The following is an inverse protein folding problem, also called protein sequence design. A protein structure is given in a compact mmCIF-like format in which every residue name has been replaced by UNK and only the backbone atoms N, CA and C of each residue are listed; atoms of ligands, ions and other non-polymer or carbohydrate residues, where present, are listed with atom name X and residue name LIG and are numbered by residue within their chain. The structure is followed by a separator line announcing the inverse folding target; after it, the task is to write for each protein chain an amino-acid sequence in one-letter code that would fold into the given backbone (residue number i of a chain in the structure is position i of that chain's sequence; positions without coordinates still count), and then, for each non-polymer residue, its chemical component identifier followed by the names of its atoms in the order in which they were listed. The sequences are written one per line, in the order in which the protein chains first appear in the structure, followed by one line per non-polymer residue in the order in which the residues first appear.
data_IF_319665368051
#
_entry.id   IF_319665368051
#
_cell.length_a   1.000
_cell.length_b   1.000
_cell.length_c   1.000
_cell.angle_alpha   90.00
_cell.angle_beta   90.00
_cell.angle_gamma   90.00
#
_symmetry.space_group_name_H-M   'P 1'
#
loop_
_entity.id
_entity.type
_entity.pdbx_description
1 polymer ?
#
# COMPACT_ATOMS: atom_id res chain seq x y z
N UNK A 1 8.22 -45.46 67.89
CA UNK A 1 6.41 -44.23 67.99
C UNK A 1 6.92 -43.13 67.81
N UNK A 2 6.28 -42.27 67.12
CA UNK A 2 6.37 -40.88 67.63
C UNK A 2 7.67 -39.84 66.93
N UNK A 3 7.92 -39.32 65.87
CA UNK A 3 7.05 -38.36 65.29
C UNK A 3 7.23 -37.72 63.86
N UNK A 4 5.97 -37.09 63.13
CA UNK A 4 6.72 -36.38 62.12
C UNK A 4 6.74 -34.93 62.33
N UNK A 5 7.54 -34.40 61.60
CA UNK A 5 7.13 -32.54 61.06
C UNK A 5 7.75 -32.90 59.73
N UNK A 6 6.91 -31.92 58.89
CA UNK A 6 7.23 -31.73 57.89
C UNK A 6 7.62 -29.77 57.69
N UNK A 7 8.92 -29.47 57.06
CA UNK A 7 8.97 -28.47 56.84
C UNK A 7 8.43 -28.09 55.15
N UNK A 8 7.49 -27.22 55.41
CA UNK A 8 7.20 -26.20 54.21
C UNK A 8 8.10 -26.05 53.14
N UNK A 9 8.22 -26.08 52.10
CA UNK A 9 8.30 -25.67 50.91
C UNK A 9 7.93 -24.45 50.36
N UNK A 10 8.07 -23.28 51.19
CA UNK A 10 7.90 -21.74 50.30
C UNK A 10 7.77 -21.77 48.63
N UNK A 11 6.76 -21.85 48.54
CA UNK A 11 6.17 -21.55 47.17
C UNK A 11 6.82 -19.65 46.74
N UNK A 12 7.69 -19.80 45.87
CA UNK A 12 8.43 -18.19 45.26
C UNK A 12 7.39 -17.72 44.46
N UNK A 13 6.53 -16.52 45.00
CA UNK A 13 5.22 -16.39 44.76
C UNK A 13 6.02 -14.86 43.56
N UNK A 14 5.19 -14.57 42.08
CA UNK A 14 6.30 -14.21 41.29
C UNK A 14 5.96 -12.89 41.39
N UNK A 15 7.30 -11.98 41.91
CA UNK A 15 7.43 -10.29 42.73
C UNK A 15 6.45 -9.92 41.69
N UNK A 16 5.49 -9.27 41.47
CA UNK A 16 4.75 -8.41 40.56
C UNK A 16 5.44 -6.93 40.31
N UNK A 17 5.95 -6.87 39.38
CA UNK A 17 6.29 -5.27 39.22
C UNK A 17 5.53 -4.64 39.48
N UNK A 18 5.95 -3.74 40.53
CA UNK A 18 5.09 -2.43 41.03
C UNK A 18 5.49 -1.35 39.78
N UNK A 19 5.13 -1.40 38.86
CA UNK A 19 4.65 -0.04 38.14
C UNK A 19 4.96 0.84 39.15
N UNK A 20 5.24 1.55 38.89
CA UNK A 20 5.75 3.06 40.45
C UNK A 20 4.65 3.90 39.61
N UNK A 21 3.09 3.56 39.63
CA UNK A 21 2.29 4.51 39.41
C UNK A 21 2.89 5.54 40.33
N UNK A 22 3.49 7.02 39.66
CA UNK A 22 3.97 8.18 40.43
C UNK A 22 2.88 9.12 40.86
N UNK A 23 1.49 8.75 40.48
CA UNK A 23 0.12 9.46 41.46
C UNK A 23 0.27 10.50 40.24
N UNK A 24 0.55 11.34 39.51
CA UNK A 24 0.53 12.43 38.66
C UNK A 24 -0.77 12.53 37.91
N UNK A 25 -1.87 13.34 38.41
CA UNK A 25 -3.10 13.74 37.87
C UNK A 25 -2.84 13.99 36.49
N UNK A 26 -2.60 13.96 35.01
CA UNK A 26 -2.33 14.57 34.00
C UNK A 26 -4.09 15.37 33.48
N UNK A 27 -3.99 16.83 33.64
CA UNK A 27 -4.94 16.87 32.74
C UNK A 27 -5.29 16.73 31.55
N UNK A 28 -6.42 16.62 31.25
CA UNK A 28 -6.41 16.18 29.74
C UNK A 28 -5.97 17.91 29.08
N UNK A 29 -5.18 17.43 28.39
CA UNK A 29 -5.16 18.75 27.32
C UNK A 29 -5.71 19.07 25.84
N UNK A 30 -6.61 18.02 25.59
CA UNK A 30 -7.45 18.17 24.63
C UNK A 30 -8.60 17.10 24.69
N UNK A 31 -10.26 18.13 24.84
CA UNK A 31 -11.24 16.91 24.77
C UNK A 31 -11.54 16.82 23.68
N UNK A 32 -12.00 15.25 23.58
CA UNK A 32 -12.37 14.85 21.93
C UNK A 32 -13.60 14.17 21.93
N UNK A 33 -14.67 14.91 20.79
CA UNK A 33 -15.94 13.97 20.83
C UNK A 33 -16.07 12.97 20.32
N UNK A 34 -17.02 12.24 20.58
CA UNK A 34 -16.79 10.82 20.40
C UNK A 34 -17.51 11.07 18.67
N UNK A 35 -17.06 10.62 17.70
CA UNK A 35 -17.72 10.52 16.22
C UNK A 35 -17.89 9.35 15.32
N UNK A 36 -19.03 8.90 14.98
CA UNK A 36 -19.16 7.97 14.35
C UNK A 36 -18.81 7.88 13.22
N UNK A 37 -17.94 6.52 12.83
CA UNK A 37 -16.72 6.03 12.22
C UNK A 37 -17.46 5.19 11.18
N UNK A 38 -17.92 5.67 9.85
CA UNK A 38 -18.08 4.59 9.08
C UNK A 38 -16.44 4.15 8.43
N UNK A 39 -16.99 2.80 7.84
CA UNK A 39 -15.77 2.04 7.48
C UNK A 39 -15.82 2.34 5.51
N UNK A 40 -17.16 2.73 5.08
CA UNK A 40 -17.46 3.06 3.75
C UNK A 40 -17.56 1.99 2.91
N UNK A 41 -17.27 0.79 3.68
CA UNK A 41 -17.70 -0.74 2.95
C UNK A 41 -18.98 -1.26 3.46
N UNK A 42 -19.94 -0.49 3.70
CA UNK A 42 -21.26 -0.54 3.90
C UNK A 42 -22.73 -0.96 2.66
N UNK A 43 -22.17 -0.68 1.54
CA UNK A 43 -22.60 -1.20 0.59
C UNK A 43 -22.02 -1.94 -0.19
N UNK A 44 -21.10 -3.14 0.59
CA UNK A 44 -20.47 -4.44 -0.36
C UNK A 44 -20.76 -4.93 0.51
N UNK A 45 -20.85 -6.83 0.03
CA UNK A 45 -21.10 -7.97 0.37
C UNK A 45 -19.50 -8.44 0.21
N UNK A 46 -18.93 -9.20 1.44
CA UNK A 46 -17.60 -9.94 1.05
C UNK A 46 -18.07 -11.28 0.75
N UNK A 47 -17.34 -11.51 -0.39
CA UNK A 47 -17.60 -12.78 -1.02
C UNK A 47 -16.26 -13.60 -0.52
N UNK A 48 -15.21 -13.02 -0.04
CA UNK A 48 -13.68 -13.90 0.99
C UNK A 48 -13.38 -12.97 1.54
N UNK A 49 -13.29 -13.61 2.93
CA UNK A 49 -12.46 -13.53 4.25
C UNK A 49 -11.70 -13.65 4.39
N UNK A 50 -10.16 -13.98 4.70
CA UNK A 50 -8.75 -14.48 4.97
C UNK A 50 -8.12 -14.22 5.63
N UNK A 51 -7.29 -14.40 6.61
CA UNK A 51 -5.95 -14.14 7.32
C UNK A 51 -4.85 -14.09 6.82
N UNK A 52 -4.35 -13.09 6.34
CA UNK A 52 -3.34 -13.35 5.63
C UNK A 52 -2.18 -11.70 5.79
N UNK A 53 -0.92 -12.54 5.00
CA UNK A 53 0.44 -11.31 5.27
C UNK A 53 0.41 -10.80 3.68
N UNK A 54 0.69 -9.42 3.45
CA UNK A 54 1.03 -9.02 2.23
C UNK A 54 2.00 -8.22 2.19
N UNK A 55 2.68 -8.47 1.17
CA UNK A 55 3.98 -8.09 0.49
C UNK A 55 4.42 -7.04 -0.57
N UNK A 56 4.99 -6.24 -0.57
CA UNK A 56 5.20 -5.51 -1.97
C UNK A 56 6.17 -5.60 -2.05
N UNK A 57 6.50 -5.58 -3.68
CA UNK A 57 7.97 -5.69 -4.18
C UNK A 57 8.59 -4.41 -3.95
N UNK A 58 9.29 -3.74 -3.71
CA UNK A 58 10.17 -2.86 -4.00
C UNK A 58 11.19 -3.04 -4.76
N UNK A 59 10.85 -2.06 -6.62
CA UNK A 59 11.53 -2.08 -7.47
C UNK A 59 13.13 -2.02 -7.42
N UNK A 60 13.27 -0.87 -6.73
CA UNK A 60 14.79 0.03 -6.90
C UNK A 60 15.54 -1.48 -5.59
N UNK A 61 15.19 -1.45 -4.43
CA UNK A 61 15.81 -2.82 -3.58
C UNK A 61 16.05 -3.77 -4.41
N UNK A 62 15.22 -4.10 -5.41
CA UNK A 62 14.81 -5.61 -5.93
C UNK A 62 14.51 -6.67 -4.68
N UNK A 63 13.23 -6.48 -4.37
CA UNK A 63 12.86 -7.32 -2.77
C UNK A 63 12.01 -6.98 -2.34
N UNK A 64 11.16 -8.26 -2.03
CA UNK A 64 9.69 -7.84 -0.51
C UNK A 64 10.14 -7.17 0.07
N UNK A 65 9.15 -6.22 0.38
CA UNK A 65 8.77 -5.52 1.95
C UNK A 65 7.37 -5.93 2.46
N UNK A 66 7.18 -6.02 4.09
CA UNK A 66 6.08 -6.53 4.09
C UNK A 66 5.49 -5.08 4.17
N UNK A 67 3.96 -5.21 3.74
CA UNK A 67 3.22 -4.11 3.83
C UNK A 67 1.93 -4.40 5.01
N UNK A 68 1.24 -5.63 5.21
CA UNK A 68 0.30 -5.65 6.17
C UNK A 68 0.17 -7.14 6.91
N UNK A 69 0.00 -7.33 7.82
CA UNK A 69 -0.66 -8.75 8.03
C UNK A 69 -1.80 -8.53 9.29
N UNK A 70 -3.07 -9.02 8.59
CA UNK A 70 -4.44 -9.30 8.75
C UNK A 70 -5.31 -9.81 8.16
N UNK A 71 -6.34 -8.93 7.61
CA UNK A 71 -7.67 -9.84 6.89
C UNK A 71 -7.53 -9.42 5.48
N UNK A 72 -7.80 -9.91 4.43
CA UNK A 72 -8.28 -9.53 3.24
C UNK A 72 -9.64 -10.09 2.91
N UNK A 73 -10.16 -9.12 1.98
CA UNK A 73 -11.61 -9.38 1.78
C UNK A 73 -11.49 -9.17 0.44
N UNK A 74 -12.54 -9.77 -0.14
CA UNK A 74 -12.89 -9.58 -1.91
C UNK A 74 -14.84 -8.67 -1.55
N UNK A 75 -14.77 -7.74 -1.87
CA UNK A 75 -16.17 -6.97 -1.86
C UNK A 75 -16.70 -6.40 -3.03
N UNK A 76 -18.08 -7.16 -2.90
CA UNK A 76 -18.61 -6.76 -4.24
C UNK A 76 -19.94 -5.48 -3.82
N UNK A 77 -19.85 -4.58 -4.61
CA UNK A 77 -20.74 -3.23 -4.45
C UNK A 77 -22.42 -3.93 -5.17
N UNK A 78 -23.15 -4.10 -3.95
CA UNK A 78 -24.71 -4.06 -4.47
C UNK A 78 -25.34 -3.49 -5.95
N UNK A 79 -25.13 -2.47 -6.39
CA UNK A 79 -25.50 -2.10 -6.89
C UNK A 79 -24.46 -1.83 -8.27
N UNK A 80 -23.61 -1.27 -8.32
CA UNK A 80 -22.46 -1.58 -9.55
C UNK A 80 -21.89 -3.02 -9.82
N UNK A 81 -21.99 -4.00 -8.97
CA UNK A 81 -21.57 -5.68 -8.85
C UNK A 81 -20.01 -5.88 -9.23
N UNK A 82 -19.83 -4.50 -9.24
CA UNK A 82 -17.95 -4.16 -9.16
C UNK A 82 -17.49 -5.08 -7.88
N UNK A 83 -15.97 -5.62 -8.16
CA UNK A 83 -15.36 -6.22 -6.75
C UNK A 83 -14.03 -5.39 -6.51
N UNK A 84 -14.01 -4.85 -5.80
CA UNK A 84 -12.21 -5.02 -5.08
C UNK A 84 -11.70 -5.59 -3.71
N UNK A 85 -10.34 -5.66 -3.86
CA UNK A 85 -9.34 -6.28 -2.42
C UNK A 85 -9.28 -5.46 -1.96
N UNK A 86 -9.79 -5.80 -0.51
CA UNK A 86 -9.69 -4.71 0.70
C UNK A 86 -8.82 -5.78 1.63
N UNK A 87 -7.67 -5.22 2.13
CA UNK A 87 -7.13 -5.58 2.97
C UNK A 87 -6.64 -4.45 4.80
N UNK A 88 -6.96 -4.94 5.56
CA UNK A 88 -6.60 -4.25 6.71
C UNK A 88 -5.53 -4.78 7.62
N UNK A 89 -4.84 -4.02 8.47
CA UNK A 89 -3.84 -4.77 9.47
C UNK A 89 -4.07 -4.60 10.37
N UNK A 90 -4.02 -5.89 11.14
CA UNK A 90 -4.94 -5.96 12.13
C UNK A 90 -3.89 -5.03 13.78
N UNK A 91 -4.98 -5.00 14.28
CA UNK A 91 -4.83 -4.06 15.72
C UNK A 91 -5.30 -2.37 15.15
N UNK A 92 -3.88 -2.10 14.08
CA UNK A 92 -4.22 -0.80 13.64
C UNK A 92 -5.31 0.05 12.63
N UNK A 93 -5.77 -1.36 11.90
CA UNK A 93 -7.31 -1.58 11.38
C UNK A 93 -6.86 -0.57 10.08
N UNK A 94 -5.31 -0.07 9.78
CA UNK A 94 -4.93 0.49 8.29
C UNK A 94 -5.30 -0.25 7.12
N UNK A 95 -5.54 0.56 6.20
CA UNK A 95 -6.19 -0.11 4.70
C UNK A 95 -3.84 -0.53 4.57
N UNK A 96 -4.37 -1.74 3.77
CA UNK A 96 -2.41 -2.20 3.21
C UNK A 96 -2.76 -2.23 1.56
N UNK A 97 -4.04 -2.50 1.03
CA UNK A 97 -4.49 -3.04 0.11
C UNK A 97 -5.78 -2.51 -0.24
N UNK A 98 -6.12 -2.00 -1.35
CA UNK A 98 -7.73 -1.49 -1.70
C UNK A 98 -7.27 -0.97 -3.41
N UNK A 99 -7.78 -2.29 -4.18
CA UNK A 99 -7.70 -2.22 -5.51
C UNK A 99 -9.27 -2.57 -6.00
N UNK A 100 -8.80 -2.23 -7.08
CA UNK A 100 -10.72 -3.26 -7.93
C UNK A 100 -9.82 -4.30 -8.88
N UNK A 101 -10.38 -5.42 -8.60
CA UNK A 101 -10.12 -6.71 -9.30
C UNK A 101 -10.64 -6.16 -10.93
N UNK A 102 -9.58 -5.92 -11.87
CA UNK A 102 -10.19 -5.75 -12.71
C UNK A 102 -10.18 -7.26 -13.70
N UNK A 103 -10.88 -6.92 -15.78
CA UNK A 103 -11.08 -8.34 -16.38
C UNK A 103 -8.93 -8.08 -16.77
N UNK A 104 -8.82 -9.25 -16.49
CA UNK A 104 -7.89 -10.13 -17.16
C UNK A 104 -6.85 -9.50 -16.06
N UNK A 105 -7.13 -9.34 -15.29
CA UNK A 105 -6.17 -9.46 -13.92
C UNK A 105 -5.50 -10.83 -13.66
N UNK A 106 -4.38 -11.22 -13.54
CA UNK A 106 -3.84 -12.92 -13.58
C UNK A 106 -3.01 -12.93 -12.13
N UNK A 107 -3.88 -13.85 -11.13
CA UNK A 107 -2.89 -14.64 -10.26
C UNK A 107 -1.71 -15.22 -10.55
N UNK A 108 -1.06 -15.25 -9.85
CA UNK A 108 -0.03 -16.82 -10.06
C UNK A 108 0.39 -16.95 -8.85
N UNK A 109 0.89 -18.85 -8.70
CA UNK A 109 1.65 -19.32 -7.57
C UNK A 109 2.93 -18.75 -7.93
N UNK A 110 3.55 -18.22 -6.31
CA UNK A 110 4.35 -17.83 -5.82
C UNK A 110 5.54 -18.99 -6.42
N UNK A 111 6.68 -19.27 -7.15
CA UNK A 111 7.59 -20.28 -7.58
C UNK A 111 8.31 -20.38 -6.03
N UNK A 112 8.81 -21.37 -5.02
CA UNK A 112 9.10 -21.18 -4.03
C UNK A 112 7.88 -21.54 -2.74
N UNK A 113 7.02 -21.11 -2.56
CA UNK A 113 5.70 -20.86 -1.51
C UNK A 113 4.72 -21.42 -2.28
N UNK A 114 3.79 -22.79 -2.09
CA UNK A 114 2.58 -23.22 -2.33
C UNK A 114 1.53 -22.25 -1.27
N UNK A 115 1.81 -21.69 -0.40
CA UNK A 115 1.16 -21.18 0.11
C UNK A 115 0.89 -19.66 0.19
N UNK A 116 1.19 -19.16 -1.27
CA UNK A 116 1.65 -17.25 -1.64
C UNK A 116 1.24 -18.06 -3.31
N UNK A 117 0.47 -16.72 -3.50
CA UNK A 117 0.24 -16.27 -4.47
C UNK A 117 0.65 -14.42 -4.73
N UNK A 118 1.25 -14.65 -6.49
CA UNK A 118 1.54 -12.97 -6.43
C UNK A 118 0.74 -11.96 -7.93
N UNK A 119 0.17 -10.80 -7.51
CA UNK A 119 -0.23 -10.66 -8.88
C UNK A 119 0.06 -8.62 -9.05
N UNK A 120 -0.08 -8.45 -9.85
CA UNK A 120 -0.19 -7.06 -10.25
C UNK A 120 -1.06 -5.91 -10.23
N UNK A 121 -1.27 -4.86 -9.28
CA UNK A 121 -2.28 -3.91 -9.28
C UNK A 121 -2.23 -2.10 -9.26
N UNK A 122 -3.14 -1.69 -9.27
CA UNK A 122 -3.18 -0.23 -9.38
C UNK A 122 -3.99 -0.01 -7.85
N UNK A 123 -3.02 0.05 -7.06
CA UNK A 123 -3.58 0.47 -5.70
C UNK A 123 -3.64 1.43 -4.97
N UNK A 124 -4.68 1.75 -4.12
CA UNK A 124 -5.06 3.10 -3.49
C UNK A 124 -5.19 3.25 -2.01
N UNK A 125 -4.05 2.11 -1.69
CA UNK A 125 -3.63 2.09 -0.36
C UNK A 125 -3.20 3.29 0.61
N UNK A 126 -2.63 3.78 -0.03
CA UNK A 126 -1.87 5.35 0.95
C UNK A 126 -3.11 6.43 0.01
N UNK A 127 -3.92 6.53 -0.48
CA UNK A 127 -4.33 7.70 -0.76
C UNK A 127 -3.92 8.11 -2.52
N UNK A 128 -3.08 7.53 -3.13
CA UNK A 128 -2.94 8.05 -3.95
C UNK A 128 -2.54 6.37 -5.13
N UNK A 129 -2.82 6.38 -6.31
CA UNK A 129 -2.78 5.21 -7.39
C UNK A 129 -1.41 4.63 -7.65
N UNK A 130 -1.42 3.88 -7.00
CA UNK A 130 0.06 2.97 -7.08
C UNK A 130 0.42 1.77 -7.93
N UNK A 131 1.27 1.83 -9.04
CA UNK A 131 1.08 0.33 -9.74
C UNK A 131 2.25 -0.85 -8.79
N UNK A 132 1.57 -1.60 -8.20
CA UNK A 132 2.33 -2.53 -7.16
C UNK A 132 2.24 -3.57 -7.52
N UNK A 133 3.12 -4.54 -7.33
CA UNK A 133 3.67 -5.87 -7.56
C UNK A 133 3.66 -6.84 -6.29
N UNK A 134 2.36 -7.02 -5.56
CA UNK A 134 1.94 -7.87 -4.50
C UNK A 134 2.20 -9.65 -4.76
N UNK A 135 2.48 -9.94 -2.72
CA UNK A 135 2.86 -11.07 -3.26
C UNK A 135 1.86 -11.41 -1.45
N UNK A 136 0.62 -12.23 -1.42
CA UNK A 136 0.38 -12.56 -0.43
C UNK A 136 0.38 -13.69 0.26
N UNK A 137 0.44 -14.48 1.37
CA UNK A 137 0.95 -15.41 2.18
C UNK A 137 -0.38 -15.95 2.94
N UNK A 138 -0.91 -16.99 2.71
CA UNK A 138 -1.95 -17.83 3.52
C UNK A 138 -1.64 -18.34 4.76
N UNK A 139 -1.68 -18.85 5.68
CA UNK A 139 -1.64 -20.18 6.98
C UNK A 139 -1.81 -21.64 5.93
N UNK A 140 -3.06 -21.60 4.97
CA UNK A 140 -2.62 -23.21 4.67
C UNK A 140 -2.48 -22.77 3.13
N UNK A 141 -2.35 -24.19 2.05
CA UNK A 141 -2.65 -24.10 0.76
C UNK A 141 -3.74 -23.85 0.38
N UNK A 142 -4.84 -24.57 1.32
CA UNK A 142 -6.41 -24.26 0.78
C UNK A 142 -6.66 -23.13 0.34
N UNK A 143 -6.34 -22.14 1.54
CA UNK A 143 -6.80 -20.55 1.70
C UNK A 143 -5.93 -20.22 0.42
N UNK A 144 -4.69 -20.46 0.28
CA UNK A 144 -4.36 -19.70 -1.14
C UNK A 144 -4.75 -20.31 -1.87
N UNK A 145 -5.20 -21.39 -2.55
CA UNK A 145 -6.07 -22.00 -3.59
C UNK A 145 -7.68 -21.47 -3.69
N UNK A 146 -8.24 -21.20 -2.67
CA UNK A 146 -9.42 -20.64 -2.74
C UNK A 146 -9.70 -19.30 -3.13
N UNK A 147 -8.29 -18.42 -2.47
CA UNK A 147 -7.99 -16.85 -2.73
C UNK A 147 -8.08 -17.20 -4.45
N UNK A 148 -6.76 -17.96 -5.03
CA UNK A 148 -6.84 -17.64 -6.27
C UNK A 148 -7.77 -18.19 -7.51
N UNK A 149 -8.56 -19.11 -6.72
CA UNK A 149 -10.23 -19.20 -7.43
C UNK A 149 -11.13 -18.20 -7.65
N UNK A 150 -11.25 -17.79 -6.45
CA UNK A 150 -12.11 -16.87 -6.08
C UNK A 150 -11.42 -15.44 -6.54
N UNK A 151 -10.46 -15.08 -6.74
CA UNK A 151 -9.86 -13.59 -7.37
C UNK A 151 -9.89 -14.28 -8.87
N UNK A 152 -9.87 -15.22 -9.83
CA UNK A 152 -9.83 -15.05 -11.14
C UNK A 152 -11.44 -15.22 -11.40
N UNK A 153 -12.46 -16.34 -10.77
CA UNK A 153 -13.47 -16.29 -10.87
C UNK A 153 -13.96 -14.68 -11.13
N UNK A 154 -13.94 -13.60 -10.40
CA UNK A 154 -14.05 -12.66 -10.13
C UNK A 154 -13.64 -11.64 -11.33
N UNK A 155 -12.00 -11.82 -11.82
CA UNK A 155 -11.60 -11.42 -12.94
C UNK A 155 -12.18 -12.04 -14.08
N UNK A 156 -12.60 -13.26 -13.98
CA UNK A 156 -13.35 -13.27 -15.21
C UNK A 156 -14.82 -12.85 -15.45
N UNK A 157 -15.60 -12.44 -14.40
CA UNK A 157 -16.60 -12.24 -14.28
C UNK A 157 -17.19 -10.71 -13.97
N UNK A 158 -15.69 -9.72 -14.13
CA UNK A 158 -15.69 -8.62 -14.92
C UNK A 158 -15.96 -8.18 -15.90
N UNK A 159 -16.60 -6.92 -16.58
CA UNK A 159 -17.18 -6.91 -17.75
C UNK A 159 -15.75 -5.26 -18.13
N UNK A 160 -15.22 -5.46 -19.37
CA UNK A 160 -14.50 -4.24 -19.56
C UNK A 160 -15.07 -2.72 -19.51
N UNK A 161 -14.87 -1.89 -18.61
CA UNK A 161 -15.48 -0.86 -18.16
C UNK A 161 -15.16 0.05 -19.96
N UNK A 162 -16.32 0.24 -20.77
CA UNK A 162 -16.65 1.38 -21.47
C UNK A 162 -16.29 2.93 -20.57
N UNK A 163 -15.69 3.50 -20.72
CA UNK A 163 -14.56 4.67 -20.17
C UNK A 163 -16.02 5.38 -20.01
N UNK A 164 -16.51 5.66 -18.57
CA UNK A 164 -17.52 6.08 -18.13
C UNK A 164 -17.52 7.38 -18.27
N UNK A 165 -18.31 8.32 -18.94
CA UNK A 165 -17.83 9.78 -18.86
C UNK A 165 -17.38 10.41 -17.11
N UNK A 166 -18.34 10.00 -16.70
CA UNK A 166 -17.77 10.51 -14.91
C UNK A 166 -15.87 11.10 -14.42
N UNK A 167 -15.44 10.07 -15.31
CA UNK A 167 -13.81 10.15 -15.41
C UNK A 167 -13.33 11.27 -15.94
N UNK A 168 -13.53 11.36 -16.76
CA UNK A 168 -13.56 12.69 -17.88
C UNK A 168 -14.52 14.07 -17.35
N UNK A 169 -15.10 13.71 -16.98
CA UNK A 169 -16.01 14.71 -16.09
C UNK A 169 -15.19 15.50 -14.47
N UNK A 170 -14.35 14.05 -13.68
CA UNK A 170 -13.76 14.45 -12.88
C UNK A 170 -12.67 15.00 -13.06
N UNK A 171 -11.82 14.47 -13.98
CA UNK A 171 -10.32 14.98 -14.93
C UNK A 171 -10.92 16.72 -15.55
N UNK A 172 -11.22 16.85 -15.99
CA UNK A 172 -12.30 18.20 -16.29
C UNK A 172 -12.52 19.25 -15.43
N UNK A 173 -13.09 18.65 -14.07
CA UNK A 173 -13.10 19.63 -13.01
C UNK A 173 -12.16 19.70 -12.20
N UNK A 174 -11.01 19.24 -12.17
CA UNK A 174 -9.63 19.53 -11.85
C UNK A 174 -8.70 20.16 -12.32
N UNK A 175 -8.94 19.93 -14.00
CA UNK A 175 -8.05 21.33 -15.04
C UNK A 175 -9.09 22.34 -14.65
N UNK A 176 -10.55 22.50 -13.89
CA UNK A 176 -10.64 23.63 -13.83
C UNK A 176 -10.23 24.45 -12.19
N UNK A 177 -9.77 23.91 -11.50
CA UNK A 177 -9.11 23.87 -10.03
C UNK A 177 -8.16 24.85 -10.25
N UNK A 178 -7.42 24.96 -10.84
CA UNK A 178 -5.81 25.77 -11.46
C UNK A 178 -5.85 26.89 -11.21
N UNK A 179 -6.08 27.68 -10.36
CA UNK A 179 -6.15 28.85 -9.99
C UNK A 179 -4.87 29.20 -10.92
N UNK A 180 -5.12 30.09 -12.04
CA UNK A 180 -4.31 31.40 -12.77
C UNK A 180 -3.78 32.46 -11.84
N UNK A 181 -2.20 31.94 -11.44
CA UNK A 181 -1.58 33.87 -10.79
C UNK A 181 -1.92 34.38 -12.11
N UNK A 182 -2.48 35.45 -11.82
CA UNK A 182 -2.80 36.74 -12.85
C UNK A 182 -1.49 37.20 -12.85
N UNK A 183 -1.12 38.24 -13.93
CA UNK A 183 -0.83 39.36 -14.09
C UNK A 183 -0.77 40.36 -15.13
N UNK A 184 -1.82 41.16 -15.07
CA UNK A 184 -2.11 42.51 -15.84
C UNK A 184 -1.69 44.19 -15.26
N UNK A 185 -1.38 44.47 -15.78
CA UNK A 185 -0.52 46.26 -15.58
C UNK A 185 -1.61 47.07 -16.28
N UNK A 186 -1.68 48.24 -16.01
CA UNK A 186 -0.97 49.55 -16.28
C UNK A 186 -0.98 50.55 -15.51
N UNK A 187 -0.37 51.25 -15.12
CA UNK A 187 -0.87 52.83 -15.13
C UNK A 187 0.83 53.53 -15.29
N UNK A 188 1.03 54.49 -16.52
CA UNK A 188 2.36 55.28 -17.23
C UNK A 188 2.59 56.48 -15.61
N UNK A 189 3.99 56.47 -15.58
CA UNK A 189 4.10 57.59 -16.37
C UNK A 189 6.16 58.22 -16.05
N UNK A 190 6.70 58.01 -17.24
CA UNK A 190 7.70 58.50 -17.20
C UNK A 190 9.31 58.70 -17.35
N UNK A 191 10.08 59.12 -18.19
CA UNK A 191 11.29 59.14 -18.45
C UNK A 191 12.83 58.50 -17.86
N UNK A 192 13.42 58.16 -19.07
CA UNK A 192 14.66 58.06 -19.47
C UNK A 192 15.74 58.21 -18.80
N UNK A 193 16.84 56.70 -18.72
CA UNK A 193 18.31 57.20 -19.40
C UNK A 193 18.87 55.72 -19.71
N UNK A 194 19.56 55.77 -20.53
CA UNK A 194 20.56 55.05 -21.47
C UNK A 194 21.39 53.89 -20.10
N UNK A 195 22.18 53.11 -20.51
CA UNK A 195 22.82 52.62 -21.27
C UNK A 195 22.97 50.73 -21.44
N UNK A 196 23.76 51.32 -22.43
CA UNK A 196 24.29 49.12 -23.52
C UNK A 196 24.57 48.43 -23.03
N UNK A 197 25.09 47.04 -23.53
CA UNK A 197 25.80 46.15 -23.42
C UNK A 197 24.85 44.81 -22.99
N UNK A 198 24.79 43.76 -24.32
CA UNK A 198 25.37 43.02 -24.86
C UNK A 198 25.67 41.94 -24.43
N UNK A 199 26.17 40.97 -23.76
CA UNK A 199 26.18 39.48 -25.37
C UNK A 199 26.20 38.51 -24.58
N UNK A 200 25.29 37.21 -25.54
CA UNK A 200 25.07 35.95 -25.52
C UNK A 200 26.80 35.61 -26.45
N UNK A 201 26.85 33.79 -26.71
CA UNK A 201 25.99 33.05 -25.92
C UNK A 201 26.72 31.63 -25.81
N UNK A 202 26.45 30.31 -25.90
CA UNK A 202 26.65 29.40 -26.80
C UNK A 202 27.32 27.96 -25.43
N UNK A 203 26.31 27.06 -25.23
CA UNK A 203 27.24 25.53 -25.17
C UNK A 203 28.28 25.16 -25.59
N UNK A 204 29.14 24.07 -24.74
CA UNK A 204 29.74 22.92 -25.18
C UNK A 204 29.16 21.61 -24.98
N UNK A 205 29.16 20.55 -25.91
CA UNK A 205 28.55 18.93 -25.73
C UNK A 205 29.94 18.07 -25.66
N UNK A 206 29.19 16.87 -25.05
CA UNK A 206 29.78 15.42 -25.51
C UNK A 206 30.95 15.23 -25.01
N UNK A 207 31.15 14.06 -24.00
CA UNK A 207 31.61 12.51 -25.01
C UNK A 207 31.25 11.36 -23.61
N UNK A 208 30.82 10.17 -24.33
CA UNK A 208 30.49 8.66 -24.59
C UNK A 208 32.18 7.93 -24.38
N UNK A 209 32.07 6.87 -23.71
CA UNK A 209 32.94 6.30 -24.07
C UNK A 209 32.67 5.38 -23.80
N UNK A 210 32.65 3.71 -24.69
CA UNK A 210 32.53 2.52 -24.81
C UNK A 210 33.89 1.87 -24.22
N UNK A 211 33.91 0.58 -23.72
CA UNK A 211 34.74 -0.31 -24.09
C UNK A 211 34.15 -1.89 -23.93
N UNK A 212 33.68 -2.81 -24.63
CA UNK A 212 33.62 -4.24 -24.37
C UNK A 212 34.88 -4.64 -25.07
N UNK A 213 35.35 -5.83 -24.23
CA UNK A 213 36.11 -7.10 -24.85
C UNK A 213 36.92 -8.09 -23.43
N UNK A 214 36.32 -9.51 -23.67
CA UNK A 214 36.53 -10.39 -24.19
C UNK A 214 36.16 -11.65 -23.80
N UNK A 215 35.89 -12.66 -24.54
CA UNK A 215 35.20 -14.03 -24.31
C UNK A 215 36.81 -15.34 -24.29
N UNK A 216 36.16 -16.27 -23.37
CA UNK A 216 36.20 -17.58 -23.22
C UNK A 216 35.90 -17.84 -21.77
N UNK A 217 35.66 -19.24 -21.77
CA UNK A 217 35.36 -20.39 -22.09
C UNK A 217 36.45 -21.76 -21.64
N UNK A 218 35.87 -22.95 -20.91
CA UNK A 218 35.78 -24.39 -20.98
C UNK A 218 35.86 -24.56 -19.64
N UNK A 219 35.37 -25.91 -19.60
CA UNK A 219 34.74 -26.81 -18.41
C UNK A 219 36.29 -27.44 -18.19
N UNK A 220 35.72 -27.73 -16.75
CA UNK A 220 36.19 -28.89 -16.48
C UNK A 220 35.76 -29.55 -14.82
N UNK A 221 35.24 -30.59 -15.18
CA UNK A 221 34.82 -31.77 -13.68
C UNK A 221 36.19 -31.82 -12.91
N UNK A 222 35.79 -31.89 -11.20
CA UNK A 222 36.64 -33.01 -10.38
C UNK A 222 35.73 -32.43 -9.19
#
# INVERSE_FOLDING_TARGET
MSSAEAEHREEEEPLAGDDEDTGAQVAPIVRLEEVAVTTGEENEDAILDLKAKLYRFDKDGNQWKERGAGTVKLLKHKESSKVRLVMRQSKTLKICANHLVLPKMTVQEHAGNEKSCVWHATDFADGELKEELFCIRFASIENNRLFMEKFQEVAESQEPEEENEDAAAAAGLLENLKVEDTPAAAEEENKTEKKDGEEAPAAVKEEEKDSKSDKAGESSST
#
